data_IF_752822916283
#
_entry.id   IF_752822916283
#
_cell.length_a   1.000
_cell.length_b   1.000
_cell.length_c   1.000
_cell.angle_alpha   90.00
_cell.angle_beta   90.00
_cell.angle_gamma   90.00
#
_symmetry.space_group_name_H-M   'P 1'
#
loop_
_entity.id
_entity.type
_entity.pdbx_description
1 polymer ?
#
# COMPACT_ATOMS: atom_id res chain seq x y z
N UNK A 1 2.08 -4.45 10.74
CA UNK A 1 1.82 -5.10 10.17
C UNK A 1 2.97 -5.72 9.03
N UNK A 2 2.58 -7.01 8.51
CA UNK A 2 3.54 -7.07 7.42
C UNK A 2 2.93 -7.25 6.21
N UNK A 3 3.19 -7.55 4.89
CA UNK A 3 2.81 -7.46 4.11
C UNK A 3 3.99 -8.54 3.00
N UNK A 4 3.40 -9.37 2.67
CA UNK A 4 4.27 -10.34 1.46
C UNK A 4 3.58 -10.43 0.24
N UNK A 5 4.29 -10.48 -0.84
CA UNK A 5 3.61 -10.28 -2.36
C UNK A 5 4.57 -11.35 -3.44
N UNK A 6 3.32 -11.81 -3.90
CA UNK A 6 4.27 -13.08 -4.53
C UNK A 6 3.29 -13.01 -5.98
N UNK A 7 3.82 -12.66 -7.08
CA UNK A 7 3.58 -12.05 -7.91
C UNK A 7 2.64 -10.84 -8.00
N UNK A 8 1.08 -11.49 -8.25
CA UNK A 8 -0.22 -10.30 -8.37
C UNK A 8 -0.76 -10.60 -6.52
N UNK A 9 -0.17 -11.82 -5.75
CA UNK A 9 -1.47 -11.91 -4.70
C UNK A 9 -0.29 -11.45 -3.41
N UNK A 10 -0.99 -10.98 -2.68
CA UNK A 10 -0.67 -10.32 -1.18
C UNK A 10 -1.26 -11.13 -0.66
N UNK A 11 -0.37 -11.34 0.91
CA UNK A 11 -0.54 -11.97 2.76
C UNK A 11 -0.49 -10.80 3.44
N UNK A 12 -1.37 -9.89 4.13
CA UNK A 12 -1.23 -9.15 5.39
C UNK A 12 -1.12 -10.30 6.54
N UNK A 13 -0.24 -9.90 7.11
CA UNK A 13 0.00 -10.54 8.54
C UNK A 13 -0.28 -9.27 9.54
N UNK A 14 -0.92 -9.64 10.57
CA UNK A 14 -1.31 -9.05 12.24
C UNK A 14 -0.77 -9.80 13.07
N UNK A 15 0.07 -9.37 13.80
CA UNK A 15 0.20 -10.38 15.28
C UNK A 15 1.07 -12.13 15.07
N UNK A 16 1.21 -12.42 13.65
CA UNK A 16 1.64 -13.77 13.22
C UNK A 16 0.68 -14.23 12.34
N UNK A 17 -0.81 -13.67 12.49
CA UNK A 17 -1.59 -14.22 12.29
C UNK A 17 -1.99 -13.56 10.28
N UNK A 18 -2.59 -14.50 9.65
CA UNK A 18 -2.60 -13.85 8.41
C UNK A 18 -4.07 -13.09 9.02
N UNK A 19 -4.13 -11.28 8.49
CA UNK A 19 -5.42 -10.58 8.40
C UNK A 19 -6.30 -10.61 7.43
N UNK A 20 -5.77 -10.36 6.11
CA UNK A 20 -6.24 -10.18 4.99
C UNK A 20 -5.11 -10.80 3.54
N UNK A 21 -6.14 -11.20 2.40
CA UNK A 21 -5.15 -11.83 1.55
C UNK A 21 -6.34 -11.17 0.42
N UNK A 22 -5.41 -10.69 -0.49
CA UNK A 22 -6.03 -10.95 -2.05
C UNK A 22 -4.96 -10.51 -3.00
N UNK A 23 -5.46 -9.57 -4.33
CA UNK A 23 -4.66 -9.35 -5.23
C UNK A 23 -4.42 -7.62 -5.12
N UNK A 24 -2.73 -7.36 -6.14
CA UNK A 24 -2.50 -6.33 -5.81
C UNK A 24 -2.24 -5.65 -7.20
N UNK A 25 -2.69 -5.01 -7.71
CA UNK A 25 -2.70 -3.78 -9.10
C UNK A 25 -1.59 -2.84 -8.73
N UNK A 26 -0.48 -2.20 -9.78
CA UNK A 26 0.14 -1.32 -9.77
C UNK A 26 0.37 -0.91 -11.50
N UNK A 27 0.15 0.27 -11.04
CA UNK A 27 -0.34 1.24 -12.14
C UNK A 27 0.80 2.46 -12.16
N UNK A 28 2.01 2.71 -13.02
CA UNK A 28 2.86 4.25 -13.04
C UNK A 28 2.24 5.38 -13.36
N UNK A 29 1.94 6.34 -12.29
CA UNK A 29 1.50 7.31 -12.41
C UNK A 29 2.15 8.65 -11.90
N UNK A 30 3.44 8.79 -12.92
CA UNK A 30 4.22 10.07 -12.69
C UNK A 30 5.46 9.68 -11.77
N UNK A 31 4.86 10.41 -10.99
CA UNK A 31 6.10 10.32 -9.59
C UNK A 31 5.47 9.19 -8.61
N UNK A 32 4.84 8.35 -8.84
CA UNK A 32 4.46 7.64 -7.70
C UNK A 32 3.40 6.82 -8.42
N UNK A 33 3.59 5.56 -8.00
CA UNK A 33 2.17 4.33 -8.71
C UNK A 33 1.46 4.41 -7.36
N UNK A 34 -0.19 3.99 -8.42
CA UNK A 34 -1.18 4.11 -8.09
C UNK A 34 -1.07 2.55 -7.36
N UNK A 35 -1.81 2.25 -6.51
CA UNK A 35 -1.92 0.68 -5.60
C UNK A 35 -3.23 0.18 -5.55
N UNK A 36 -3.57 -0.57 -6.22
CA UNK A 36 -4.94 -0.79 -5.56
C UNK A 36 -5.26 -2.76 -5.01
N UNK A 37 -5.72 -2.98 -3.56
CA UNK A 37 -5.62 -3.87 -3.14
C UNK A 37 -7.67 -4.38 -2.90
N UNK A 38 -6.72 -5.48 -4.16
CA UNK A 38 -8.32 -6.45 -4.73
C UNK A 38 -8.40 -7.48 -3.03
N UNK A 39 -9.57 -7.38 -2.33
CA UNK A 39 -9.54 -7.91 -1.01
C UNK A 39 -10.27 -9.46 -1.30
N UNK A 40 -9.53 -10.31 -1.20
CA UNK A 40 -10.05 -11.82 -1.42
C UNK A 40 -10.92 -12.46 0.03
N UNK A 41 -9.96 -11.96 0.97
CA UNK A 41 -10.25 -12.48 2.24
C UNK A 41 -9.58 -11.79 3.55
N UNK A 42 -11.00 -11.73 3.91
CA UNK A 42 -10.66 -10.79 5.94
C UNK A 42 -11.59 -9.52 5.89
N UNK A 43 -12.07 -8.55 6.73
CA UNK A 43 -13.04 -8.00 7.30
C UNK A 43 -13.43 -7.20 6.12
N UNK A 44 -12.92 -7.04 4.77
CA UNK A 44 -12.81 -6.51 4.29
C UNK A 44 -13.19 -6.73 2.84
N UNK A 45 -13.44 -8.34 2.74
CA UNK A 45 -13.73 -9.38 1.57
C UNK A 45 -14.70 -8.59 0.92
N UNK A 46 -14.00 -8.44 -0.60
CA UNK A 46 -15.16 -7.88 -1.82
C UNK A 46 -14.59 -6.29 -1.98
N UNK A 47 -13.93 -5.74 -0.91
CA UNK A 47 -14.19 -4.24 -1.18
C UNK A 47 -12.43 -4.17 -2.25
N UNK A 48 -12.00 -2.97 -2.14
CA UNK A 48 -10.76 -2.47 -3.38
C UNK A 48 -10.45 -1.43 -1.95
N UNK A 49 -9.28 -1.50 -1.62
CA UNK A 49 -8.31 -0.74 -0.94
C UNK A 49 -7.62 0.14 -2.02
N UNK A 50 -8.09 1.56 -1.99
CA UNK A 50 -7.34 2.38 -3.12
C UNK A 50 -5.90 3.31 -2.15
N UNK A 51 -4.92 3.29 -3.13
CA UNK A 51 -3.60 4.00 -2.73
C UNK A 51 -2.63 4.55 -3.56
N UNK A 52 -1.43 5.50 -3.01
CA UNK A 52 -0.26 5.48 -3.67
C UNK A 52 1.21 5.01 -3.32
N UNK A 53 1.56 4.39 -3.92
CA UNK A 53 3.29 4.10 -3.52
C UNK A 53 4.19 4.65 -4.31
N UNK A 54 5.54 4.75 -3.25
CA UNK A 54 6.62 5.61 -3.98
C UNK A 54 7.61 5.09 -3.36
N UNK A 55 9.05 4.98 -3.76
CA UNK A 55 10.44 4.85 -3.48
C UNK A 55 10.56 6.22 -2.65
N UNK A 56 11.05 5.95 -1.59
CA UNK A 56 12.08 6.89 -1.20
C UNK A 56 13.29 6.74 -0.15
N UNK A 57 14.53 6.78 -1.15
CA UNK A 57 16.07 6.10 -1.18
C UNK A 57 15.43 4.73 -0.97
N UNK A 58 15.88 3.70 -0.24
CA UNK A 58 16.01 2.63 0.09
C UNK A 58 14.62 1.74 0.97
N UNK A 59 13.27 2.84 0.93
CA UNK A 59 12.13 2.82 1.22
C UNK A 59 10.91 2.83 0.96
N UNK A 60 9.68 2.01 0.87
CA UNK A 60 8.83 2.14 0.10
C UNK A 60 7.70 3.01 1.52
N UNK A 61 7.12 4.33 0.46
CA UNK A 61 5.89 4.77 1.31
C UNK A 61 5.00 4.73 0.65
N UNK A 62 3.90 4.41 1.33
CA UNK A 62 2.24 3.54 1.03
C UNK A 62 1.62 5.15 1.64
N UNK A 63 0.67 5.34 0.98
CA UNK A 63 -0.56 6.26 1.40
C UNK A 63 -1.66 5.45 0.76
N UNK A 64 -2.62 5.02 1.55
CA UNK A 64 -4.32 4.64 1.40
C UNK A 64 -5.19 5.01 1.95
N UNK A 65 -6.26 5.89 1.21
CA UNK A 65 -7.51 6.22 1.34
C UNK A 65 -7.83 5.18 2.50
N UNK A 66 -8.79 5.55 3.23
CA UNK A 66 -10.06 5.08 4.06
C UNK A 66 -10.62 4.02 2.78
N UNK A 67 -11.05 2.98 3.39
CA UNK A 67 -12.53 2.22 2.88
C UNK A 67 -13.52 2.94 2.40
N UNK A 68 -13.67 2.86 0.63
CA UNK A 68 -14.56 3.11 0.02
C UNK A 68 -14.17 4.93 -0.18
N UNK A 69 -13.62 5.48 0.16
CA UNK A 69 -13.21 6.93 -0.09
C UNK A 69 -12.26 6.91 -1.37
N UNK A 70 -11.98 8.26 -1.72
CA UNK A 70 -10.68 8.39 -3.23
C UNK A 70 -9.59 8.26 -3.13
N UNK A 71 -8.76 7.66 -3.89
CA UNK A 71 -7.41 7.56 -3.95
C UNK A 71 -6.46 8.59 -3.72
N UNK A 72 -5.75 8.85 -2.56
CA UNK A 72 -5.32 10.35 -2.72
C UNK A 72 -4.16 10.50 -3.67
N UNK A 73 -4.04 11.73 -4.15
CA UNK A 73 -3.77 12.70 -4.87
C UNK A 73 -2.31 12.77 -4.77
N UNK A 74 -1.62 12.81 -3.65
CA UNK A 74 -0.30 12.67 -3.90
C UNK A 74 -0.06 12.65 -2.21
N UNK A 75 1.39 12.53 -1.93
CA UNK A 75 2.06 12.75 -1.02
C UNK A 75 2.43 13.58 -0.45
N UNK A 76 1.77 14.10 1.10
CA UNK A 76 2.04 15.85 1.83
C UNK A 76 3.22 16.08 2.26
N UNK A 77 4.29 15.39 2.27
CA UNK A 77 5.45 15.49 1.99
C UNK A 77 6.83 15.39 1.05
N UNK A 78 7.52 15.80 1.13
CA UNK A 78 8.76 16.02 -0.02
C UNK A 78 9.32 14.86 0.25
N UNK A 79 10.04 14.51 -0.64
CA UNK A 79 10.94 12.89 -0.95
C UNK A 79 11.89 13.45 0.21
N UNK A 80 12.54 14.03 0.92
CA UNK A 80 13.86 14.43 1.57
C UNK A 80 13.66 14.17 3.13
N UNK A 81 12.23 13.48 3.55
CA UNK A 81 12.57 13.09 5.19
C UNK A 81 14.05 12.44 5.13
N UNK A 82 15.38 13.00 5.41
CA UNK A 82 16.43 12.67 5.69
C UNK A 82 16.12 11.75 6.99
N UNK A 83 16.86 10.44 7.65
CA UNK A 83 17.40 10.37 8.95
C UNK A 83 17.76 11.40 8.99
N UNK A 84 17.65 12.01 10.20
CA UNK A 84 18.06 13.04 11.62
C UNK A 84 19.53 11.44 12.11
N UNK A 85 20.72 11.58 11.64
CA UNK A 85 21.53 11.11 12.20
C UNK A 85 21.85 11.93 13.55
N UNK A 86 21.56 10.86 14.82
CA UNK A 86 22.49 11.48 16.34
C UNK A 86 23.57 10.50 15.93
#
# INVERSE_FOLDING_TARGET
>A
MRMTIEGDRFTKHMGGNVFETGRLTLAQNGEYSHLDEHIDSGDDSGKVHLGIVRWVGKKVELLQGKIGEDRPSGFPYTKTARPVTA
#
